data_IF_102590856272
#
_entry.id   IF_102590856272
#
_cell.length_a   1.000
_cell.length_b   1.000
_cell.length_c   1.000
_cell.angle_alpha   90.00
_cell.angle_beta   90.00
_cell.angle_gamma   90.00
#
_symmetry.space_group_name_H-M   'P 1'
#
loop_
_entity.id
_entity.type
_entity.pdbx_description
1 polymer ?
#
# COMPACT_ATOMS: atom_id res chain seq x y z
N UNK A 1 -13.24 5.78 23.07
CA UNK A 1 -12.50 4.95 23.89
C UNK A 1 -11.35 5.13 23.71
N UNK A 2 -10.03 5.22 24.69
CA UNK A 2 -8.64 4.95 24.80
C UNK A 2 -7.91 3.77 25.01
N UNK A 3 -7.41 3.55 24.40
CA UNK A 3 -6.64 2.18 24.65
C UNK A 3 -5.06 2.26 24.94
N UNK A 4 -5.02 1.88 26.25
CA UNK A 4 -3.29 0.77 26.31
C UNK A 4 -2.71 0.43 25.73
N UNK A 5 -2.16 0.15 25.05
CA UNK A 5 -1.59 -1.14 24.05
C UNK A 5 0.13 -1.64 24.36
N UNK A 6 0.19 -2.55 24.85
CA UNK A 6 1.80 -3.25 24.68
C UNK A 6 2.10 -3.74 23.37
N UNK A 7 2.99 -2.46 22.13
CA UNK A 7 3.40 -3.34 21.03
C UNK A 7 4.58 -3.27 20.92
N UNK A 8 4.76 -4.32 19.69
CA UNK A 8 6.43 -4.20 19.37
C UNK A 8 6.32 -4.56 17.88
N UNK A 9 6.88 -3.79 17.25
CA UNK A 9 7.21 -3.31 15.81
C UNK A 9 8.34 -4.39 15.89
N UNK A 10 8.22 -4.81 13.99
CA UNK A 10 9.42 -5.80 13.85
C UNK A 10 10.97 -5.81 14.44
N UNK A 11 11.15 -4.45 14.13
CA UNK A 11 12.85 -3.98 14.09
C UNK A 11 13.27 -3.09 15.88
N UNK A 12 12.47 -3.00 16.28
CA UNK A 12 12.12 -2.24 17.45
C UNK A 12 12.00 -2.52 18.81
N UNK A 13 11.85 -1.98 20.07
CA UNK A 13 12.20 -2.68 21.21
C UNK A 13 9.80 -2.40 21.44
N UNK A 14 9.77 -3.27 23.03
CA UNK A 14 8.58 -3.01 22.84
C UNK A 14 8.02 -1.78 22.89
N UNK A 15 6.99 -1.53 22.69
CA UNK A 15 6.70 -0.19 23.63
C UNK A 15 4.76 -0.15 24.15
N UNK A 16 4.71 0.99 24.54
CA UNK A 16 3.47 1.01 25.14
C UNK A 16 2.67 2.05 24.46
N UNK A 17 1.83 2.36 24.26
CA UNK A 17 0.91 2.90 23.55
C UNK A 17 -0.40 3.51 24.01
N UNK A 18 -0.35 5.25 24.65
CA UNK A 18 -2.01 5.30 24.74
C UNK A 18 -2.49 5.84 23.41
N UNK A 19 -3.81 5.09 23.11
CA UNK A 19 -4.04 4.64 21.68
C UNK A 19 -5.55 5.55 21.57
N UNK A 20 -5.22 5.78 20.80
CA UNK A 20 -7.10 6.59 20.47
C UNK A 20 -7.49 5.97 19.17
N UNK A 21 -7.90 4.61 18.94
CA UNK A 21 -8.75 3.80 18.07
C UNK A 21 -9.45 4.57 16.99
N UNK A 22 -9.69 4.89 15.50
CA UNK A 22 -10.10 5.48 14.25
C UNK A 22 -11.11 4.31 13.56
N UNK A 23 -10.01 3.88 13.08
CA UNK A 23 -10.20 2.70 11.36
C UNK A 23 -9.64 1.54 11.71
N UNK A 24 -10.04 0.60 11.37
CA UNK A 24 -9.82 -0.95 11.12
C UNK A 24 -9.85 -1.41 9.95
N UNK A 25 -8.36 -1.33 9.21
CA UNK A 25 -8.38 -1.80 7.66
C UNK A 25 -7.61 -3.44 7.30
N UNK A 26 -8.22 -4.06 6.43
CA UNK A 26 -7.61 -5.49 6.26
C UNK A 26 -6.57 -5.03 5.44
N UNK A 27 -5.48 -5.76 5.16
CA UNK A 27 -4.83 -5.68 3.45
C UNK A 27 -3.93 -6.82 3.75
N UNK A 28 -3.82 -7.36 2.68
CA UNK A 28 -3.02 -8.70 2.22
C UNK A 28 -3.20 -9.91 3.69
N UNK A 29 -4.09 -9.91 4.28
CA UNK A 29 -4.39 -11.12 5.15
C UNK A 29 -4.05 -10.48 6.45
N UNK A 30 -3.92 -9.25 6.56
CA UNK A 30 -3.51 -9.09 8.18
C UNK A 30 -4.55 -7.38 8.65
N UNK A 31 -4.40 -7.45 9.44
CA UNK A 31 -5.21 -6.37 10.29
C UNK A 31 -4.65 -5.13 10.49
N UNK A 32 -5.30 -3.93 10.45
CA UNK A 32 -4.46 -2.77 10.61
C UNK A 32 -5.44 -1.81 11.73
N UNK A 33 -4.49 -1.38 12.93
CA UNK A 33 -5.72 -0.70 13.64
C UNK A 33 -5.16 0.86 13.70
N UNK A 34 -5.81 1.81 12.96
CA UNK A 34 -5.48 3.43 12.65
C UNK A 34 -5.91 4.58 13.73
N UNK A 35 -5.06 5.31 14.07
CA UNK A 35 -5.35 6.10 15.22
C UNK A 35 -4.56 7.27 15.28
N UNK A 36 -4.51 7.56 16.46
CA UNK A 36 -3.97 8.82 17.31
C UNK A 36 -3.52 8.16 18.60
N UNK A 37 -1.91 7.74 18.27
CA UNK A 37 -0.84 7.25 19.30
C UNK A 37 -0.55 8.71 20.29
N UNK A 38 -0.79 8.80 21.48
CA UNK A 38 -0.03 10.10 22.10
C UNK A 38 1.73 10.19 22.31
N UNK A 39 2.25 11.02 21.31
CA UNK A 39 3.59 11.33 21.21
C UNK A 39 4.01 10.80 20.29
N UNK A 40 3.41 10.39 19.21
CA UNK A 40 3.91 9.45 17.89
C UNK A 40 3.47 10.33 16.62
N UNK A 41 4.12 10.33 15.51
CA UNK A 41 3.93 11.06 14.40
C UNK A 41 3.02 9.91 12.99
N UNK A 42 2.30 9.87 11.88
CA UNK A 42 1.83 10.87 12.36
C UNK A 42 0.37 11.11 13.19
N UNK A 43 0.32 12.42 13.69
CA UNK A 43 -0.95 12.55 14.52
C UNK A 43 -2.18 12.06 14.24
N UNK A 44 -2.83 11.68 13.18
CA UNK A 44 -3.54 10.37 12.67
C UNK A 44 -2.96 9.82 11.69
N UNK A 45 -3.89 8.65 11.73
CA UNK A 45 -3.33 7.59 10.85
C UNK A 45 -1.87 6.88 11.42
N UNK A 46 -1.50 6.93 12.48
CA UNK A 46 -0.37 5.86 12.72
C UNK A 46 -0.81 4.97 12.62
N UNK A 47 -0.79 3.95 13.02
CA UNK A 47 -1.07 2.31 12.28
C UNK A 47 -0.32 1.17 12.97
N UNK A 48 -1.13 0.55 13.31
CA UNK A 48 -0.60 -0.71 14.24
C UNK A 48 -0.84 -2.23 13.37
N UNK A 49 -0.20 -3.16 13.02
CA UNK A 49 -0.86 -4.32 12.93
C UNK A 49 -1.21 -5.31 14.19
N UNK A 50 -2.57 -5.58 14.19
CA UNK A 50 -3.32 -6.29 15.38
C UNK A 50 -2.49 -7.83 15.96
N UNK A 51 -1.41 -8.29 15.08
CA UNK A 51 -1.27 -9.46 15.13
C UNK A 51 0.69 -8.99 15.68
N UNK A 52 0.86 -8.10 16.27
CA UNK A 52 1.90 -7.48 17.13
C UNK A 52 1.61 -7.12 18.27
N UNK A 53 0.36 -6.58 18.70
CA UNK A 53 0.08 -6.34 20.18
C UNK A 53 0.31 -7.79 21.05
N UNK A 54 0.89 -7.77 22.07
CA UNK A 54 1.50 -7.87 23.11
C UNK A 54 0.90 -9.04 24.39
N UNK A 55 -0.08 -8.16 24.41
CA UNK A 55 -1.06 -8.46 25.42
C UNK A 55 -3.01 -8.08 25.30
N UNK A 56 -3.89 -8.07 26.09
CA UNK A 56 -4.77 -7.73 26.08
C UNK A 56 -4.78 -6.03 26.19
N UNK A 57 -5.40 -5.57 25.04
CA UNK A 57 -5.25 -3.88 25.36
C UNK A 57 -6.22 -3.78 26.33
N UNK A 58 -5.83 -2.31 27.51
CA UNK A 58 -6.66 -2.19 28.55
C UNK A 58 -6.80 -0.83 28.54
N UNK A 59 -8.73 -0.93 28.50
CA UNK A 59 -9.62 0.74 28.52
C UNK A 59 -8.84 1.50 29.65
N UNK A 60 -8.80 3.01 29.19
CA UNK A 60 -7.99 4.05 29.97
C UNK A 60 -9.24 5.13 29.84
N UNK A 61 -10.50 5.07 30.51
CA UNK A 61 -11.88 5.83 30.35
C UNK A 61 -11.52 7.00 31.16
N UNK A 62 -10.38 7.44 32.33
CA UNK A 62 -10.23 8.57 32.41
C UNK A 62 -9.10 9.41 31.41
N UNK A 63 -9.17 8.79 30.68
CA UNK A 63 -8.40 9.41 29.19
C UNK A 63 -9.36 10.31 28.41
N UNK A 64 -9.13 11.73 28.25
CA UNK A 64 -9.76 12.07 26.98
C UNK A 64 -10.12 11.46 25.48
N UNK A 65 -10.97 11.10 24.89
CA UNK A 65 -10.66 10.78 23.80
C UNK A 65 -10.55 11.49 22.60
N UNK A 66 -9.95 11.33 21.75
CA UNK A 66 -9.04 12.45 20.28
C UNK A 66 -9.93 11.39 19.41
N UNK A 67 -10.81 12.15 18.67
CA UNK A 67 -11.33 11.89 17.55
C UNK A 67 -10.64 12.09 16.48
N UNK A 68 -10.64 11.69 14.94
CA UNK A 68 -10.23 11.66 13.96
C UNK A 68 -10.79 12.60 13.20
N UNK A 69 -10.65 13.86 12.82
CA UNK A 69 -11.06 14.79 11.72
C UNK A 69 -12.39 14.38 10.62
N UNK A 70 -13.45 14.57 10.65
CA UNK A 70 -14.49 14.32 9.96
C UNK A 70 -13.92 13.81 8.50
N UNK A 71 -13.94 12.51 8.08
CA UNK A 71 -13.50 11.73 6.54
C UNK A 71 -11.95 12.28 6.34
N UNK A 72 -11.41 11.73 7.18
CA UNK A 72 -9.89 11.84 7.57
C UNK A 72 -9.64 10.80 6.51
N UNK A 73 -10.04 9.29 7.32
CA UNK A 73 -9.56 8.14 6.39
C UNK A 73 -10.39 7.87 5.24
N UNK A 74 -11.54 8.76 4.59
CA UNK A 74 -11.96 8.77 3.54
C UNK A 74 -10.37 9.33 1.96
N UNK A 75 -10.46 9.91 3.15
CA UNK A 75 -9.07 10.71 2.11
C UNK A 75 -7.88 10.58 2.45
N UNK A 76 -7.65 9.77 3.22
CA UNK A 76 -6.19 9.00 4.10
C UNK A 76 -5.68 8.01 2.84
N UNK A 77 -7.53 6.80 2.65
CA UNK A 77 -6.56 6.05 2.01
C UNK A 77 -6.95 6.22 0.42
N UNK A 78 -7.48 7.13 -0.16
CA UNK A 78 -7.86 7.58 -1.27
C UNK A 78 -6.86 7.21 -2.46
N UNK A 79 -5.61 8.00 -2.16
CA UNK A 79 -4.45 7.76 -3.16
C UNK A 79 -3.67 6.88 -2.81
N UNK A 80 -3.05 5.53 -1.69
CA UNK A 80 -2.50 4.68 -1.62
C UNK A 80 -3.21 3.42 -2.36
N UNK A 81 -2.12 2.73 -2.19
CA UNK A 81 -2.31 1.17 -2.19
C UNK A 81 -1.85 0.34 -0.93
N UNK A 82 -2.49 -0.20 -0.76
CA UNK A 82 -2.84 -0.67 0.88
C UNK A 82 -3.25 0.11 1.80
N UNK A 83 -2.07 -0.10 2.96
CA UNK A 83 -1.97 0.80 4.21
C UNK A 83 -0.71 1.79 4.52
N UNK A 84 0.40 2.29 3.98
CA UNK A 84 1.29 3.21 3.70
C UNK A 84 1.57 4.48 3.34
N UNK A 85 1.79 5.30 3.69
CA UNK A 85 2.23 6.65 2.93
C UNK A 85 3.46 6.65 3.28
N UNK A 86 4.12 7.15 1.67
CA UNK A 86 5.67 7.00 1.50
C UNK A 86 5.49 8.72 2.25
N UNK A 87 6.85 9.54 3.29
CA UNK A 87 7.13 10.63 3.52
C UNK A 87 6.97 11.23 2.16
N UNK A 88 7.01 12.22 2.13
CA UNK A 88 7.34 13.46 1.08
C UNK A 88 6.47 12.93 -0.40
N UNK A 89 5.99 11.71 -0.59
CA UNK A 89 5.71 11.31 -1.88
C UNK A 89 4.39 12.00 -2.41
N UNK A 90 4.08 12.39 -3.58
CA UNK A 90 2.94 12.64 -4.28
C UNK A 90 2.49 11.88 -5.13
N UNK A 91 0.85 12.00 -5.52
CA UNK A 91 0.13 11.22 -6.09
C UNK A 91 0.55 11.52 -7.54
N UNK A 92 0.93 10.14 -8.33
CA UNK A 92 1.26 10.39 -9.57
C UNK A 92 0.53 9.87 -10.24
N UNK A 93 0.30 10.11 -11.49
CA UNK A 93 -0.65 9.50 -12.69
C UNK A 93 0.36 8.15 -13.52
N UNK A 94 -0.23 6.92 -13.13
CA UNK A 94 0.77 6.03 -13.70
C UNK A 94 0.21 5.12 -14.80
N UNK A 95 0.88 5.19 -16.16
CA UNK A 95 0.29 4.11 -16.83
C UNK A 95 1.25 3.23 -17.01
N UNK A 96 0.31 1.66 -16.72
CA UNK A 96 0.81 0.25 -17.02
C UNK A 96 0.30 -0.55 -17.52
N UNK A 97 1.18 -1.41 -18.54
CA UNK A 97 0.98 -2.21 -19.86
C UNK A 97 0.79 -3.56 -18.95
N UNK A 98 -0.16 -4.46 -19.48
CA UNK A 98 -0.20 -5.66 -18.90
C UNK A 98 -0.10 -6.63 -20.95
N UNK A 99 1.09 -7.54 -20.49
CA UNK A 99 1.62 -7.89 -21.91
C UNK A 99 1.21 -9.60 -22.22
N UNK A 100 -0.18 -9.68 -21.61
CA UNK A 100 -1.03 -10.74 -21.98
C UNK A 100 -2.30 -10.02 -21.84
N UNK A 101 -3.62 -10.66 -22.56
CA UNK A 101 -4.61 -10.83 -21.98
C UNK A 101 -4.81 -11.85 -20.50
N UNK A 102 -4.78 -12.37 -20.37
CA UNK A 102 -4.99 -13.06 -19.16
C UNK A 102 -4.52 -11.92 -17.89
N UNK A 103 -3.25 -11.06 -18.17
CA UNK A 103 -2.96 -10.09 -17.08
C UNK A 103 -4.27 -9.12 -17.07
N UNK A 104 -4.32 -8.83 -18.57
CA UNK A 104 -5.21 -7.41 -18.44
C UNK A 104 -6.97 -8.02 -17.86
N UNK A 105 -6.98 -8.84 -18.10
CA UNK A 105 -8.11 -9.26 -17.32
C UNK A 105 -8.18 -9.66 -15.70
N UNK A 106 -6.97 -9.77 -15.64
CA UNK A 106 -6.78 -10.07 -14.51
C UNK A 106 -7.29 -8.60 -13.47
N UNK A 107 -6.11 -7.92 -14.36
CA UNK A 107 -6.23 -6.48 -13.61
C UNK A 107 -7.97 -5.59 -13.89
N UNK A 108 -8.11 -6.10 -14.94
CA UNK A 108 -9.54 -5.38 -14.95
C UNK A 108 -11.00 -5.85 -14.06
N UNK A 109 -10.95 -7.17 -13.88
CA UNK A 109 -11.38 -7.43 -13.03
C UNK A 109 -11.31 -7.57 -11.10
N UNK A 110 -10.05 -7.09 -10.71
CA UNK A 110 -9.51 -6.63 -9.71
C UNK A 110 -8.50 -5.99 -9.75
N UNK A 111 -8.97 -4.95 -10.00
CA UNK A 111 -8.08 -3.31 -9.70
C UNK A 111 -6.94 -3.43 -9.13
N UNK A 112 -6.23 -2.78 -9.40
CA UNK A 112 -4.62 -2.67 -8.18
C UNK A 112 -5.39 -0.97 -7.00
N UNK A 113 -6.45 -0.24 -7.68
CA UNK A 113 -6.23 1.18 -6.71
C UNK A 113 -7.95 1.17 -7.62
N UNK A 114 -9.19 1.79 -7.07
CA UNK A 114 -10.05 2.48 -7.52
C UNK A 114 -9.98 3.44 -8.62
N UNK A 115 -8.63 4.25 -8.68
CA UNK A 115 -8.89 5.52 -9.92
C UNK A 115 -8.24 4.78 -11.45
N UNK A 116 -8.23 3.42 -11.51
CA UNK A 116 -7.63 2.49 -12.38
C UNK A 116 -9.19 2.84 -13.84
N UNK A 117 -8.38 3.18 -14.97
CA UNK A 117 -9.13 3.48 -15.78
C UNK A 117 -8.33 2.80 -17.17
N UNK A 118 -8.82 1.79 -18.08
CA UNK A 118 -8.77 1.21 -19.21
C UNK A 118 -8.44 2.36 -20.28
N UNK A 119 -6.85 2.40 -20.27
CA UNK A 119 -6.49 3.65 -21.64
C UNK A 119 -6.58 3.22 -23.11
N UNK A 120 -5.60 1.62 -23.30
CA UNK A 120 -5.59 0.62 -24.70
C UNK A 120 -6.39 -0.68 -24.14
N UNK A 121 -7.55 -1.22 -24.85
CA UNK A 121 -7.60 -2.43 -24.35
C UNK A 121 -6.81 -3.54 -25.04
N UNK A 122 -6.67 -4.85 -24.60
CA UNK A 122 -6.45 -5.83 -25.52
C UNK A 122 -7.00 -6.14 -26.83
N UNK A 123 -6.50 -5.93 -27.71
CA UNK A 123 -6.83 -6.83 -29.19
C UNK A 123 -6.51 -7.76 -29.03
N UNK A 124 -7.45 -8.70 -29.53
CA UNK A 124 -7.70 -9.86 -29.50
C UNK A 124 -6.27 -10.61 -30.71
N UNK A 125 -5.41 -11.78 -31.43
CA UNK A 125 -5.21 -12.60 -32.15
C UNK A 125 -3.89 -11.41 -32.76
N UNK A 126 -4.15 -10.13 -32.47
CA UNK A 126 -2.72 -9.27 -33.04
C UNK A 126 -1.36 -9.97 -32.27
N UNK A 127 -0.22 -10.31 -32.79
CA UNK A 127 1.25 -10.68 -32.16
C UNK A 127 1.85 -9.37 -31.58
N UNK A 128 2.11 -9.87 -30.51
CA UNK A 128 3.05 -8.93 -29.60
C UNK A 128 2.35 -7.77 -29.09
N UNK A 129 0.78 -8.11 -29.02
CA UNK A 129 -0.01 -7.35 -28.75
C UNK A 129 -0.17 -7.32 -26.92
N UNK A 130 -0.51 -6.00 -26.57
CA UNK A 130 -0.80 -5.42 -25.07
C UNK A 130 -2.15 -4.40 -25.30
N UNK A 131 -2.39 -4.61 -23.45
CA UNK A 131 -3.30 -3.81 -23.10
C UNK A 131 -2.59 -2.28 -22.22
N UNK A 132 -3.24 -1.74 -21.75
CA UNK A 132 -2.65 -0.08 -21.07
C UNK A 132 -3.89 0.13 -20.16
N UNK A 133 -3.71 0.79 -18.82
CA UNK A 133 -4.66 1.15 -18.11
C UNK A 133 -3.55 2.48 -17.35
N UNK A 134 -4.34 2.40 -16.64
CA UNK A 134 -3.54 3.73 -15.63
C UNK A 134 -4.14 3.73 -14.45
N UNK A 135 -3.44 4.27 -13.40
CA UNK A 135 -3.92 4.42 -11.88
C UNK A 135 -3.64 6.60 -11.26
N UNK A 136 -4.03 6.54 -10.27
CA UNK A 136 -3.21 7.60 -10.09
C UNK A 136 -3.64 7.59 -8.41
N UNK A 137 -1.96 7.21 -8.07
CA UNK A 137 -1.23 6.87 -6.51
C UNK A 137 -0.33 7.33 -6.47
N UNK A 138 -0.22 7.30 -5.46
CA UNK A 138 1.08 7.51 -4.52
C UNK A 138 2.05 6.22 -4.50
N UNK A 139 2.89 6.37 -5.39
CA UNK A 139 3.78 4.84 -5.37
C UNK A 139 4.87 4.51 -4.26
N UNK A 140 3.80 3.80 -3.32
CA UNK A 140 4.15 3.32 -2.21
C UNK A 140 4.78 1.66 -2.56
N UNK A 141 5.41 0.73 -1.44
CA UNK A 141 5.57 -0.17 -1.53
C UNK A 141 4.92 -1.63 -1.51
N UNK A 142 3.93 -1.14 -1.46
CA UNK A 142 2.37 -1.56 -1.61
C UNK A 142 2.15 -1.68 -3.08
N UNK A 143 1.99 -0.56 -3.61
CA UNK A 143 1.94 -0.55 -5.14
C UNK A 143 3.44 -1.30 -5.68
N UNK A 144 4.40 -0.64 -5.54
CA UNK A 144 5.30 -1.37 -6.63
C UNK A 144 5.61 -3.40 -6.05
N UNK A 145 5.11 -3.08 -4.99
CA UNK A 145 4.84 -4.93 -4.52
C UNK A 145 3.69 -5.62 -5.16
N UNK A 146 2.65 -5.07 -5.46
CA UNK A 146 1.63 -5.69 -6.73
C UNK A 146 1.86 -5.50 -8.20
N UNK A 147 2.97 -4.47 -8.22
CA UNK A 147 3.27 -4.78 -10.16
C UNK A 147 4.33 -5.88 -9.74
N UNK A 148 5.08 -6.17 -9.26
CA UNK A 148 6.61 -7.50 -8.93
C UNK A 148 5.94 -8.50 -8.59
N UNK A 149 4.26 -8.70 -8.03
CA UNK A 149 3.78 -10.18 -7.77
C UNK A 149 3.37 -10.27 -8.91
N UNK A 150 3.31 -9.80 -10.25
CA UNK A 150 2.39 -9.93 -11.42
C UNK A 150 4.03 -10.52 -12.76
N UNK A 151 5.20 -10.30 -12.07
CA UNK A 151 6.29 -10.61 -12.96
C UNK A 151 6.57 -9.94 -14.17
N UNK A 152 6.62 -10.90 -15.09
CA UNK A 152 7.00 -9.77 -16.31
C UNK A 152 5.70 -9.75 -17.17
N UNK A 153 4.41 -9.96 -16.75
CA UNK A 153 3.21 -9.68 -16.90
C UNK A 153 3.23 -8.34 -17.07
N UNK A 154 3.65 -7.28 -15.47
CA UNK A 154 2.99 -5.98 -15.55
C UNK A 154 4.25 -5.23 -16.26
N UNK A 155 4.20 -3.82 -16.48
CA UNK A 155 5.79 -2.67 -16.81
C UNK A 155 4.66 -1.78 -16.84
N UNK A 156 5.83 -0.87 -15.92
CA UNK A 156 5.15 0.87 -15.75
C UNK A 156 6.13 1.44 -17.20
N UNK A 157 4.91 2.17 -17.67
CA UNK A 157 5.58 2.51 -18.95
C UNK A 157 5.96 4.06 -18.40
N UNK A 158 4.90 4.90 -17.85
CA UNK A 158 5.07 6.14 -17.35
C UNK A 158 4.70 6.43 -15.95
N UNK A 159 5.28 7.46 -14.91
CA UNK A 159 5.99 8.68 -15.52
C UNK A 159 7.22 7.81 -15.23
N UNK A 160 8.45 8.55 -15.36
CA UNK A 160 9.86 7.90 -15.85
C UNK A 160 10.31 7.28 -14.18
N UNK A 161 9.93 8.48 -13.42
CA UNK A 161 10.47 8.16 -11.79
C UNK A 161 10.24 6.88 -11.42
N UNK A 162 8.93 6.99 -11.88
CA UNK A 162 8.37 5.22 -11.29
C UNK A 162 8.65 4.14 -11.55
N UNK A 163 8.90 4.61 -13.09
CA UNK A 163 9.65 3.13 -14.04
C UNK A 163 10.67 3.20 -13.18
N UNK A 164 11.99 4.48 -12.78
CA UNK A 164 13.32 3.86 -12.84
C UNK A 164 13.37 3.47 -11.19
N UNK A 165 12.34 3.46 -10.48
CA UNK A 165 12.14 3.27 -8.92
C UNK A 165 12.28 1.65 -9.05
N UNK A 166 10.85 1.13 -10.52
CA UNK A 166 10.82 -0.16 -10.21
C UNK A 166 11.75 -1.07 -11.31
N UNK A 167 12.81 -0.35 -11.96
CA UNK A 167 14.13 -0.62 -12.70
C UNK A 167 14.94 -0.96 -11.49
N UNK A 168 15.61 0.13 -10.77
CA UNK A 168 16.38 -0.41 -9.77
C UNK A 168 15.91 -1.64 -8.48
N UNK A 169 14.71 -1.64 -8.00
CA UNK A 169 13.99 -2.85 -7.59
C UNK A 169 14.53 -4.21 -8.10
N UNK A 170 14.04 -4.12 -9.78
CA UNK A 170 14.26 -5.71 -10.41
C UNK A 170 15.86 -5.39 -10.42
N UNK A 171 16.86 -4.72 -10.36
CA UNK A 171 17.79 -4.74 -10.44
C UNK A 171 18.62 -5.30 -9.41
N UNK A 172 18.01 -4.77 -8.11
CA UNK A 172 18.61 -5.63 -6.57
C UNK A 172 18.20 -6.97 -6.30
N UNK A 173 16.57 -7.30 -7.27
CA UNK A 173 16.60 -9.03 -7.36
C UNK A 173 17.46 -9.84 -8.22
N UNK A 174 18.09 -8.43 -9.44
CA UNK A 174 18.96 -9.95 -10.15
C UNK A 174 19.76 -10.40 -9.67
N UNK A 175 20.85 -9.10 -8.39
CA UNK A 175 21.49 -9.50 -7.89
C UNK A 175 21.47 -10.67 -6.80
N UNK A 176 20.44 -11.07 -6.40
CA UNK A 176 19.69 -12.05 -5.50
C UNK A 176 19.79 -13.35 -6.22
N UNK A 177 19.73 -13.33 -7.42
CA UNK A 177 19.53 -14.64 -8.68
C UNK A 177 20.79 -14.85 -9.64
N UNK A 178 21.66 -14.72 -9.26
CA UNK A 178 22.57 -14.73 -10.50
C UNK A 178 22.66 -16.27 -11.36
N UNK A 179 22.50 -15.95 -12.70
CA UNK A 179 22.72 -17.40 -13.48
C UNK A 179 23.94 -17.69 -12.85
N UNK A 180 24.14 -19.01 -12.46
CA UNK A 180 24.96 -20.01 -12.68
C UNK A 180 25.14 -20.55 -13.61
N UNK A 181 27.08 -20.12 -13.98
CA UNK A 181 27.53 -21.09 -14.86
C UNK A 181 27.63 -22.05 -15.30
#
# INVERSE_FOLDING_TARGET
MVLEIDYKPYDEEEVTLMFHPHDLKEYNGRWHLFGHAEGKEPEYGYNIALDRIQSNPRERSMVEYVPAPKHFYDEFFKDIVGVSHVKDARKEHIVIRARSLYIFKLMDTKPIHQSYIVVKPYAQYVDGEYAEFSVDVEPNNEFFGRILQMGAGLEIVSPESVRDEMAKRVQDLTYLYPKKE
#
